data_IF_567977637884
#
_entry.id   IF_567977637884
#
_cell.length_a   1.000
_cell.length_b   1.000
_cell.length_c   1.000
_cell.angle_alpha   90.00
_cell.angle_beta   90.00
_cell.angle_gamma   90.00
#
_symmetry.space_group_name_H-M   'P 1'
#
loop_
_entity.id
_entity.type
_entity.pdbx_description
1 polymer ?
#
# COMPACT_ATOMS: atom_id res chain seq x y z
N UNK A 1 18.15 4.47 19.12
CA UNK A 1 18.39 3.82 17.96
C UNK A 1 17.51 3.27 17.80
N UNK A 2 16.55 3.96 16.23
CA UNK A 2 15.08 3.88 16.14
C UNK A 2 15.12 2.48 15.13
N UNK A 3 14.85 1.31 16.09
CA UNK A 3 14.89 0.15 15.77
C UNK A 3 13.99 -0.12 14.57
N UNK A 4 13.04 0.60 13.92
CA UNK A 4 11.91 0.42 12.50
C UNK A 4 13.25 0.32 11.77
N UNK A 5 13.88 1.20 11.45
CA UNK A 5 14.56 1.74 10.28
C UNK A 5 15.34 0.88 9.34
N UNK A 6 16.41 0.26 10.65
CA UNK A 6 17.27 -1.48 9.92
C UNK A 6 16.53 -2.38 9.57
N UNK A 7 15.29 -2.51 10.48
CA UNK A 7 14.13 -3.62 9.62
C UNK A 7 13.23 -3.27 8.66
N UNK A 8 13.48 -2.18 8.17
CA UNK A 8 13.09 -1.95 6.76
C UNK A 8 13.80 -2.25 5.76
N UNK A 9 15.11 -1.66 6.06
CA UNK A 9 15.76 -1.94 5.13
C UNK A 9 16.28 -3.84 4.65
N UNK A 10 16.33 -4.46 5.52
CA UNK A 10 16.23 -5.22 5.69
C UNK A 10 14.68 -6.12 4.87
N UNK A 11 13.66 -5.61 5.25
CA UNK A 11 12.74 -5.84 4.65
C UNK A 11 12.57 -6.01 3.05
N UNK A 12 13.50 -4.61 2.38
CA UNK A 12 13.32 -4.43 1.44
C UNK A 12 14.71 -5.29 0.17
N UNK A 13 15.64 -5.11 1.22
CA UNK A 13 16.48 -6.26 0.42
C UNK A 13 16.15 -7.73 0.22
N UNK A 14 15.57 -8.23 1.41
CA UNK A 14 14.81 -9.46 1.17
C UNK A 14 14.10 -9.92 0.01
N UNK A 15 13.02 -8.06 -0.56
CA UNK A 15 12.13 -8.31 -1.18
C UNK A 15 13.21 -8.14 -2.97
N UNK A 16 13.87 -7.40 -2.56
CA UNK A 16 14.60 -7.52 -4.25
C UNK A 16 15.37 -8.77 -4.33
N UNK A 17 15.97 -9.13 -3.69
CA UNK A 17 16.84 -10.57 -3.48
C UNK A 17 15.90 -11.23 -3.85
N UNK A 18 14.09 -11.40 -3.78
CA UNK A 18 13.23 -12.38 -3.94
C UNK A 18 13.28 -12.34 -5.85
N UNK A 19 12.54 -11.20 -5.84
CA UNK A 19 12.51 -10.30 -7.05
C UNK A 19 13.50 -10.85 -8.32
N UNK A 20 14.82 -9.90 -7.94
CA UNK A 20 15.90 -11.13 -8.51
C UNK A 20 16.49 -12.23 -9.20
N UNK A 21 15.79 -13.50 -8.06
CA UNK A 21 15.48 -14.73 -8.45
C UNK A 21 14.19 -14.97 -9.56
N UNK A 22 13.47 -14.16 -9.55
CA UNK A 22 12.20 -14.01 -10.45
C UNK A 22 12.81 -13.58 -11.63
N UNK A 23 13.91 -12.83 -11.98
CA UNK A 23 13.87 -12.11 -12.99
C UNK A 23 13.59 -11.05 -13.41
N UNK A 24 12.66 -10.32 -12.17
CA UNK A 24 11.94 -8.96 -12.58
C UNK A 24 13.14 -8.20 -11.97
N UNK A 25 13.25 -7.11 -12.61
CA UNK A 25 14.15 -5.78 -12.56
C UNK A 25 12.74 -4.78 -12.20
N UNK A 26 12.97 -4.02 -11.27
CA UNK A 26 12.19 -3.22 -10.80
C UNK A 26 13.10 -2.00 -9.94
N UNK A 27 12.35 -0.75 -9.84
CA UNK A 27 13.03 0.41 -9.84
C UNK A 27 12.99 0.52 -7.93
N UNK A 28 14.04 0.89 -7.18
CA UNK A 28 13.74 0.89 -6.00
C UNK A 28 12.62 1.50 -5.28
N UNK A 29 12.29 3.01 -6.08
CA UNK A 29 11.10 3.57 -5.68
C UNK A 29 9.45 2.89 -5.56
N UNK A 30 9.76 1.84 -6.73
CA UNK A 30 8.37 1.19 -6.82
C UNK A 30 8.38 0.17 -6.14
N UNK A 31 9.51 -0.85 -5.56
CA UNK A 31 9.41 -1.59 -4.67
C UNK A 31 8.91 -1.05 -3.27
N UNK A 32 9.78 0.19 -2.93
CA UNK A 32 9.13 0.81 -1.59
C UNK A 32 8.09 1.24 -1.47
N UNK A 33 7.26 1.86 -2.18
CA UNK A 33 5.73 2.07 -2.60
C UNK A 33 5.13 0.96 -2.19
N UNK A 34 4.98 0.11 -3.17
CA UNK A 34 4.30 -1.08 -2.87
C UNK A 34 4.89 -1.95 -1.02
N UNK A 35 6.06 -2.18 -0.93
CA UNK A 35 5.90 -2.26 0.69
C UNK A 35 5.43 -1.78 1.67
N UNK A 36 5.36 -0.56 0.96
CA UNK A 36 4.41 0.56 2.37
C UNK A 36 3.10 0.13 1.96
N UNK A 37 2.39 -0.05 0.53
CA UNK A 37 0.95 -0.47 0.62
C UNK A 37 0.56 -1.85 1.49
N UNK A 38 1.85 -2.82 1.71
CA UNK A 38 1.92 -4.38 1.79
C UNK A 38 2.21 -4.19 3.60
N UNK A 39 1.99 -3.01 3.99
CA UNK A 39 2.51 -2.70 5.30
C UNK A 39 3.74 -3.47 5.84
N UNK A 40 5.40 -3.36 4.50
CA UNK A 40 6.20 -4.15 4.50
C UNK A 40 6.01 -5.65 4.67
N UNK A 41 5.12 -6.61 4.22
CA UNK A 41 5.28 -7.66 4.30
C UNK A 41 5.86 -8.04 3.20
N UNK A 42 7.01 -8.89 3.09
CA UNK A 42 8.09 -9.50 2.11
C UNK A 42 7.31 -10.61 1.04
N UNK A 43 6.39 -10.99 2.11
CA UNK A 43 5.26 -12.63 1.04
C UNK A 43 4.72 -11.59 0.16
N UNK A 44 3.28 -10.93 0.49
CA UNK A 44 2.58 -10.59 -0.08
C UNK A 44 2.99 -9.38 -1.05
N UNK A 45 4.52 -8.77 -1.05
CA UNK A 45 4.84 -7.75 -2.10
C UNK A 45 5.30 -8.59 -3.10
N UNK A 46 6.23 -9.71 -2.84
CA UNK A 46 7.05 -10.88 -3.72
C UNK A 46 5.54 -11.13 -4.53
N UNK A 47 4.65 -11.95 -3.70
CA UNK A 47 3.16 -12.69 -4.59
C UNK A 47 2.37 -11.08 -5.42
N UNK A 48 2.27 -10.60 -4.84
CA UNK A 48 1.76 -9.27 -6.24
C UNK A 48 2.65 -9.48 -7.09
N UNK A 49 4.28 -9.07 -6.93
CA UNK A 49 5.22 -9.04 -8.27
C UNK A 49 4.63 -10.43 -9.03
N UNK A 50 4.55 -11.08 -8.66
CA UNK A 50 4.10 -12.78 -9.28
C UNK A 50 3.12 -12.43 -9.91
N UNK A 51 2.04 -12.25 -9.41
CA UNK A 51 0.28 -12.44 -10.19
C UNK A 51 0.05 -11.01 -10.99
N UNK A 52 0.67 -9.82 -10.45
CA UNK A 52 0.52 -8.53 -11.17
C UNK A 52 1.27 -7.97 -11.99
N UNK A 53 1.27 -7.51 -12.77
CA UNK A 53 2.36 -5.92 -13.47
C UNK A 53 2.35 -5.12 -12.46
N UNK A 54 3.46 -4.34 -12.42
CA UNK A 54 4.11 -3.53 -11.41
C UNK A 54 3.04 -2.20 -11.64
N UNK A 55 2.53 -1.79 -13.08
CA UNK A 55 1.71 -0.56 -13.17
C UNK A 55 0.25 -1.26 -12.53
N UNK A 56 -0.12 -2.46 -12.53
CA UNK A 56 -1.63 -2.56 -11.67
C UNK A 56 -1.69 -2.57 -10.37
N UNK A 57 -0.17 -2.96 -9.80
CA UNK A 57 0.13 -2.68 -8.58
C UNK A 57 0.20 -0.97 -7.91
N UNK A 58 0.88 -0.59 -8.57
CA UNK A 58 1.12 1.23 -8.44
C UNK A 58 -0.50 1.66 -8.46
N UNK A 59 -1.51 1.16 -9.61
CA UNK A 59 -2.63 1.76 -9.59
C UNK A 59 -3.66 1.21 -8.28
N UNK A 60 -3.68 0.09 -8.15
CA UNK A 60 -4.22 -0.19 -6.85
C UNK A 60 -3.50 0.71 -5.67
N UNK A 61 -2.37 0.82 -5.36
CA UNK A 61 -1.68 1.51 -4.70
C UNK A 61 -2.54 3.42 -4.31
N UNK A 62 -2.60 3.79 -6.00
CA UNK A 62 -2.89 5.38 -5.95
C UNK A 62 -4.27 5.38 -5.90
N UNK A 63 -5.27 4.31 -6.12
CA UNK A 63 -6.81 4.25 -5.81
C UNK A 63 -7.00 3.52 -4.02
N UNK A 64 -6.10 3.05 -3.36
CA UNK A 64 -6.73 2.95 -2.00
C UNK A 64 -6.81 4.23 -1.20
N UNK A 65 -5.44 5.58 -2.16
CA UNK A 65 -5.78 6.89 -1.50
C UNK A 65 -7.34 7.37 -2.09
N UNK A 66 -7.79 7.25 -2.83
CA UNK A 66 -9.01 7.85 -3.01
C UNK A 66 -10.09 7.45 -2.38
N UNK A 67 -10.34 5.59 -2.15
CA UNK A 67 -11.35 5.08 -1.28
C UNK A 67 -11.69 5.91 0.29
N UNK A 68 -10.59 6.38 0.60
CA UNK A 68 -10.71 6.39 1.79
C UNK A 68 -10.89 8.06 1.99
N UNK A 69 -11.32 8.62 0.82
CA UNK A 69 -11.86 10.39 1.01
C UNK A 69 -13.56 10.32 0.71
N UNK A 70 -14.04 9.25 0.16
CA UNK A 70 -15.48 8.98 0.24
C UNK A 70 -16.12 8.65 1.46
N UNK A 71 -15.45 7.88 2.43
CA UNK A 71 -15.91 7.13 3.80
C UNK A 71 -15.96 8.71 4.90
N UNK A 72 -14.76 9.78 4.33
CA UNK A 72 -14.86 10.83 5.14
C UNK A 72 -16.05 11.92 4.63
N UNK A 73 -16.37 11.60 3.42
CA UNK A 73 -17.45 12.72 3.29
C UNK A 73 -19.06 12.36 3.18
N UNK A 74 -18.88 11.22 3.86
CA UNK A 74 -20.46 10.39 3.76
C UNK A 74 -20.80 10.94 5.52
N UNK A 75 -20.10 10.65 6.41
CA UNK A 75 -19.78 10.66 7.88
C UNK A 75 -20.41 12.15 8.19
N UNK A 76 -20.14 13.48 7.01
CA UNK A 76 -20.17 14.80 7.46
C UNK A 76 -21.93 15.30 6.95
N UNK A 77 -22.11 14.58 6.07
CA UNK A 77 -23.50 14.76 5.89
C UNK A 77 -24.82 14.16 6.41
N UNK A 78 -24.60 13.30 7.19
CA UNK A 78 -25.35 12.32 8.09
C UNK A 78 -26.31 13.32 9.77
N UNK A 79 -25.52 14.63 9.91
CA UNK A 79 -25.40 15.15 10.89
C UNK A 79 -26.63 16.17 10.71
N UNK A 80 -27.34 16.12 10.02
CA UNK A 80 -28.73 16.87 9.96
C UNK A 80 -29.40 16.72 11.38
N UNK A 81 -29.73 17.64 12.35
CA UNK A 81 -30.50 17.70 13.24
C UNK A 81 -32.15 17.33 13.35
N UNK A 82 -32.07 16.19 13.81
CA UNK A 82 -33.76 15.78 13.51
C UNK A 82 -34.94 16.94 14.03
N UNK A 83 -35.82 17.02 12.74
CA UNK A 83 -37.12 18.09 13.28
C UNK A 83 -37.79 17.83 14.71
N UNK A 84 -37.68 18.38 15.29
CA UNK A 84 -38.60 18.41 16.75
C UNK A 84 -39.57 18.30 15.98
N UNK A 85 -40.35 17.22 16.35
CA UNK A 85 -41.75 17.41 16.58
C UNK A 85 -42.68 18.27 17.33
N UNK A 86 -43.65 19.17 16.80
CA UNK A 86 -44.58 19.58 16.96
C UNK A 86 -46.12 19.68 16.49
#
# INVERSE_FOLDING_TARGET
MSKSSENNRAVFNKVQKKLSKLEIKQNQNDIELILAHFDFDVNKTVEAFRNLSVNEILQDCRQSSTKNKQIHEQRRRTSAPKPSSN
#
